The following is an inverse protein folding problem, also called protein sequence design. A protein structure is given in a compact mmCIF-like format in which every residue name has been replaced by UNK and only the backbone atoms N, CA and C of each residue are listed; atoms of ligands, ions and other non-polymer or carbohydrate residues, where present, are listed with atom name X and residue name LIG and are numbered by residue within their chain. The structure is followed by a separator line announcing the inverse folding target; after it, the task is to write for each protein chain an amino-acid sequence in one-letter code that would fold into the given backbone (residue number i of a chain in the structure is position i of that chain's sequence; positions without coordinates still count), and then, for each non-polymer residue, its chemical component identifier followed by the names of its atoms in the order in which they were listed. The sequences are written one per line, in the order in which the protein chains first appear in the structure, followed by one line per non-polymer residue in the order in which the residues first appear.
data_IF_801513451105
#
_entry.id   IF_801513451105
#
_cell.length_a   1.000
_cell.length_b   1.000
_cell.length_c   1.000
_cell.angle_alpha   90.00
_cell.angle_beta   90.00
_cell.angle_gamma   90.00
#
_symmetry.space_group_name_H-M   'P 1'
#
loop_
_entity.id
_entity.type
_entity.pdbx_description
1 polymer ?
#
# COMPACT_ATOMS: atom_id res chain seq x y z
N UNK A 1 -48.92 -32.38 -39.33
CA UNK A 1 -48.96 -33.24 -40.64
C UNK A 1 -47.53 -33.99 -40.00
N UNK A 2 -48.24 -35.02 -39.68
CA UNK A 2 -46.73 -36.36 -39.53
C UNK A 2 -45.40 -35.71 -39.07
N UNK A 3 -45.04 -36.76 -38.00
CA UNK A 3 -44.84 -37.76 -37.46
C UNK A 3 -43.19 -38.38 -38.42
N UNK A 4 -41.91 -38.52 -37.73
CA UNK A 4 -41.84 -39.86 -37.25
C UNK A 4 -40.57 -40.83 -38.30
N UNK A 5 -39.48 -40.90 -37.70
CA UNK A 5 -38.77 -41.58 -37.47
C UNK A 5 -37.04 -41.30 -37.45
N UNK A 6 -36.50 -41.53 -36.43
CA UNK A 6 -36.00 -43.01 -35.71
C UNK A 6 -35.10 -43.35 -36.27
N UNK A 7 -33.63 -43.61 -35.77
CA UNK A 7 -32.82 -44.69 -35.90
C UNK A 7 -31.79 -44.01 -35.21
N UNK A 8 -31.49 -44.94 -33.89
CA UNK A 8 -30.84 -45.91 -33.13
C UNK A 8 -29.61 -46.15 -33.95
N UNK A 9 -28.23 -46.89 -33.52
CA UNK A 9 -27.68 -47.01 -32.13
C UNK A 9 -26.78 -47.28 -32.65
N UNK A 10 -25.37 -47.07 -31.70
CA UNK A 10 -23.60 -47.60 -31.89
C UNK A 10 -23.84 -49.00 -31.67
N UNK A 11 -22.23 -49.67 -32.20
CA UNK A 11 -21.13 -49.50 -31.14
C UNK A 11 -20.54 -49.55 -32.15
N UNK A 12 -18.96 -49.91 -31.79
CA UNK A 12 -18.33 -50.06 -30.92
C UNK A 12 -16.09 -49.87 -31.00
N UNK A 13 -16.09 -49.91 -29.71
CA UNK A 13 -14.48 -50.06 -29.21
C UNK A 13 -13.48 -49.96 -30.21
N UNK A 14 -12.34 -49.69 -29.64
CA UNK A 14 -10.58 -50.34 -30.64
C UNK A 14 -9.67 -49.42 -29.90
N UNK A 15 -9.24 -48.70 -28.99
CA UNK A 15 -7.68 -48.72 -28.12
C UNK A 15 -6.81 -48.21 -29.27
N UNK A 16 -6.12 -47.34 -28.77
CA UNK A 16 -4.24 -46.88 -28.69
C UNK A 16 -3.96 -47.09 -29.72
N UNK A 17 -3.23 -45.80 -30.18
CA UNK A 17 -1.32 -45.78 -30.42
C UNK A 17 -1.44 -44.50 -29.86
N UNK A 18 -0.41 -44.38 -29.35
CA UNK A 18 0.13 -43.32 -29.37
C UNK A 18 1.87 -43.15 -29.96
N UNK A 19 2.23 -41.95 -31.14
CA UNK A 19 3.13 -41.78 -31.45
C UNK A 19 3.21 -39.59 -31.22
N UNK A 20 3.98 -39.36 -30.40
CA UNK A 20 5.03 -38.74 -30.51
C UNK A 20 4.96 -37.39 -31.36
N UNK A 21 4.07 -36.26 -30.71
CA UNK A 21 4.30 -35.10 -31.00
C UNK A 21 5.64 -34.33 -31.32
N UNK A 22 6.60 -34.77 -32.58
CA UNK A 22 7.50 -34.16 -33.44
C UNK A 22 6.94 -32.85 -33.45
N UNK A 23 7.54 -31.52 -32.10
CA UNK A 23 7.63 -30.24 -32.33
C UNK A 23 8.07 -30.05 -33.50
N UNK A 24 7.32 -29.25 -34.64
CA UNK A 24 7.66 -28.47 -35.76
C UNK A 24 7.16 -27.16 -34.71
N UNK A 25 8.79 -26.56 -34.79
CA UNK A 25 8.58 -25.26 -34.81
C UNK A 25 7.96 -25.07 -35.69
N UNK A 26 6.98 -24.09 -35.24
CA UNK A 26 5.98 -22.71 -35.76
C UNK A 26 6.86 -21.95 -35.45
N UNK A 27 7.89 -21.42 -36.88
CA UNK A 27 8.24 -19.84 -36.94
C UNK A 27 7.61 -19.32 -36.15
N UNK A 28 7.28 -18.67 -35.35
CA UNK A 28 6.25 -17.42 -34.83
C UNK A 28 6.19 -16.87 -36.33
N UNK A 29 5.71 -16.05 -36.75
CA UNK A 29 5.46 -14.93 -37.71
C UNK A 29 6.35 -13.62 -36.79
N UNK A 30 7.15 -12.85 -37.16
CA UNK A 30 7.66 -12.00 -36.90
C UNK A 30 6.76 -11.07 -37.38
N UNK A 31 6.07 -10.53 -37.29
CA UNK A 31 5.23 -9.38 -37.13
C UNK A 31 6.12 -8.37 -36.91
N UNK A 32 6.79 -7.63 -37.98
CA UNK A 32 7.66 -6.31 -37.44
C UNK A 32 6.30 -5.24 -37.51
N UNK A 33 6.07 -5.62 -36.50
CA UNK A 33 4.87 -4.55 -36.05
C UNK A 33 5.43 -3.07 -36.60
N UNK A 34 4.88 -2.67 -37.15
CA UNK A 34 5.40 -1.10 -37.73
C UNK A 34 5.74 -0.32 -36.69
N UNK A 35 7.47 0.37 -37.22
CA UNK A 35 7.95 0.58 -36.38
C UNK A 35 7.12 2.37 -35.57
N UNK A 36 6.48 1.94 -34.60
CA UNK A 36 5.27 2.93 -33.51
C UNK A 36 6.77 4.10 -33.54
N UNK A 37 6.51 5.28 -34.44
CA UNK A 37 7.27 6.77 -33.91
C UNK A 37 7.97 6.50 -33.01
N UNK A 38 9.26 6.42 -32.61
CA UNK A 38 9.78 6.54 -30.94
C UNK A 38 9.51 7.42 -30.16
N UNK A 39 8.84 8.83 -30.52
CA UNK A 39 7.95 9.69 -29.70
C UNK A 39 6.58 9.08 -29.30
N UNK A 40 6.05 8.73 -29.74
CA UNK A 40 4.65 7.97 -29.55
C UNK A 40 4.58 7.11 -28.93
N UNK A 41 6.04 6.34 -29.06
CA UNK A 41 6.04 5.28 -27.80
C UNK A 41 6.32 5.84 -26.28
N UNK A 42 7.02 7.22 -26.67
CA UNK A 42 7.33 7.65 -25.36
C UNK A 42 6.40 8.45 -24.50
N UNK A 43 5.52 8.88 -25.78
CA UNK A 43 4.28 9.81 -25.40
C UNK A 43 3.46 8.08 -24.34
N UNK A 44 3.40 7.37 -25.11
CA UNK A 44 2.52 6.21 -24.17
C UNK A 44 2.69 5.65 -22.82
N UNK A 45 4.72 5.22 -23.03
CA UNK A 45 4.92 5.15 -21.90
C UNK A 45 4.66 6.15 -20.66
N UNK A 46 4.98 7.34 -20.95
CA UNK A 46 4.99 8.63 -20.07
C UNK A 46 3.32 8.45 -19.45
N UNK A 47 2.41 8.25 -20.28
CA UNK A 47 0.93 7.89 -19.86
C UNK A 47 0.85 6.91 -18.76
N UNK A 48 1.55 5.55 -19.23
CA UNK A 48 1.04 4.61 -18.46
C UNK A 48 2.25 4.99 -17.40
N UNK A 49 3.26 5.51 -17.41
CA UNK A 49 4.13 5.85 -16.00
C UNK A 49 3.36 6.98 -15.23
N UNK A 50 2.48 7.91 -15.62
CA UNK A 50 1.34 8.73 -14.68
C UNK A 50 0.26 8.45 -14.41
N UNK A 51 0.01 7.18 -14.65
CA UNK A 51 -1.26 5.65 -13.84
C UNK A 51 -0.45 5.61 -12.80
N UNK A 52 0.79 4.37 -13.47
CA UNK A 52 1.53 4.21 -12.14
C UNK A 52 1.78 5.05 -10.78
N UNK A 53 1.97 6.61 -11.22
CA UNK A 53 2.45 7.47 -10.46
C UNK A 53 0.99 7.62 -9.18
N UNK A 54 0.06 7.63 -10.08
CA UNK A 54 -1.45 7.87 -8.96
C UNK A 54 -2.26 6.55 -8.69
N UNK A 55 -1.64 5.00 -8.93
CA UNK A 55 -1.60 4.34 -7.87
C UNK A 55 -0.19 4.30 -6.88
N UNK A 56 0.76 4.51 -7.10
CA UNK A 56 1.30 4.73 -5.71
C UNK A 56 0.74 5.80 -4.86
N UNK A 57 0.07 6.61 -5.00
CA UNK A 57 -0.18 7.99 -4.39
C UNK A 57 -1.59 6.99 -3.83
N UNK A 58 -2.50 7.05 -4.45
CA UNK A 58 -3.43 5.96 -3.84
C UNK A 58 -2.80 4.84 -2.83
N UNK A 59 -2.18 4.09 -3.07
CA UNK A 59 -1.28 3.28 -1.67
C UNK A 59 -0.84 3.93 -1.33
N UNK A 60 -0.25 5.07 -1.04
CA UNK A 60 0.38 6.01 -0.20
C UNK A 60 -0.42 6.75 1.03
N UNK A 61 -1.18 6.69 0.34
CA UNK A 61 -3.07 7.23 0.84
C UNK A 61 -3.70 6.22 1.84
N UNK A 62 -3.65 5.58 1.26
CA UNK A 62 -4.09 4.22 2.56
C UNK A 62 -2.88 3.79 3.67
N UNK A 63 -1.66 3.42 3.33
CA UNK A 63 -0.73 3.66 4.09
C UNK A 63 -0.76 4.44 5.16
N UNK A 64 -0.91 5.66 5.06
CA UNK A 64 -1.43 6.77 5.88
C UNK A 64 -2.21 6.71 6.36
N UNK A 65 -3.27 6.29 6.34
CA UNK A 65 -4.27 5.92 6.94
C UNK A 65 -4.13 5.41 8.21
N UNK A 66 -3.78 4.14 7.75
CA UNK A 66 -3.72 2.99 8.45
C UNK A 66 -2.37 2.73 9.27
N UNK A 67 -1.57 3.61 8.84
CA UNK A 67 -0.22 4.12 10.50
C UNK A 67 -0.43 5.17 11.04
N UNK A 68 -1.30 6.30 10.45
CA UNK A 68 -2.02 7.08 11.34
C UNK A 68 -2.72 6.77 12.16
N UNK A 69 -4.04 6.18 12.33
CA UNK A 69 -4.82 4.96 12.93
C UNK A 69 -4.12 4.26 13.70
N UNK A 70 -2.88 3.28 13.76
CA UNK A 70 -2.19 2.73 14.55
C UNK A 70 -1.67 3.42 15.43
N UNK A 71 -0.75 4.46 14.91
CA UNK A 71 -0.17 5.80 15.57
C UNK A 71 -1.02 6.37 16.87
N UNK A 72 -2.17 6.58 16.31
CA UNK A 72 -3.23 7.24 17.16
C UNK A 72 -3.79 6.19 18.68
N UNK A 73 -3.81 4.97 17.99
CA UNK A 73 -4.23 3.84 19.11
C UNK A 73 -2.74 3.79 20.03
N UNK A 74 -1.51 3.44 19.94
CA UNK A 74 -1.18 3.37 20.66
C UNK A 74 -0.13 4.07 21.23
N UNK A 75 -0.32 5.52 20.68
CA UNK A 75 0.32 6.86 21.35
C UNK A 75 -0.88 7.03 22.58
N UNK A 76 -2.22 7.19 22.25
CA UNK A 76 -3.14 7.17 23.44
C UNK A 76 -2.81 6.04 24.23
N UNK A 77 -2.70 4.87 24.22
CA UNK A 77 -2.54 3.70 24.73
C UNK A 77 -1.20 4.17 26.19
N UNK A 78 -0.26 4.56 25.44
CA UNK A 78 1.01 5.06 26.18
C UNK A 78 1.08 6.34 26.84
N UNK A 79 -0.07 6.93 26.76
CA UNK A 79 -0.96 8.62 27.50
C UNK A 79 -1.69 7.57 28.53
N UNK A 80 -2.35 7.05 28.69
CA UNK A 80 -2.93 6.11 29.47
C UNK A 80 -2.42 5.67 30.65
N UNK A 81 -1.50 4.54 30.22
CA UNK A 81 -0.40 3.95 31.43
C UNK A 81 0.37 4.34 31.94
N UNK A 82 0.60 5.41 31.76
CA UNK A 82 1.60 7.18 32.41
C UNK A 82 2.45 6.94 32.01
N UNK A 83 3.63 7.83 31.36
CA UNK A 83 5.03 8.44 31.25
C UNK A 83 5.89 8.79 32.59
N UNK A 84 5.26 8.05 33.46
CA UNK A 84 5.95 8.38 34.95
C UNK A 84 7.72 7.25 34.77
N UNK A 85 8.43 7.97 34.35
CA UNK A 85 10.26 8.47 33.87
C UNK A 85 10.32 6.99 33.26
N UNK A 86 10.99 7.41 32.18
CA UNK A 86 12.00 6.70 30.95
C UNK A 86 12.62 5.93 31.73
N UNK A 87 13.48 5.80 32.81
CA UNK A 87 14.18 5.35 33.47
C UNK A 87 13.26 3.72 34.37
N UNK A 88 11.94 4.10 34.17
CA UNK A 88 11.81 2.67 34.97
C UNK A 88 10.35 1.87 33.87
N UNK A 89 10.78 2.44 32.32
CA UNK A 89 9.64 1.76 31.34
C UNK A 89 9.69 -0.30 31.35
N UNK A 90 8.75 -0.49 31.50
CA UNK A 90 8.92 -2.02 31.61
C UNK A 90 9.04 -2.52 29.53
N UNK A 91 9.37 -3.89 29.00
CA UNK A 91 9.99 -3.90 27.77
C UNK A 91 8.68 -3.53 27.07
N UNK A 92 7.76 -3.99 27.38
CA UNK A 92 6.55 -3.57 26.15
C UNK A 92 6.23 -2.03 25.71
N UNK A 93 6.56 -1.09 27.21
CA UNK A 93 6.36 -0.19 27.00
C UNK A 93 7.56 0.80 25.45
N UNK A 94 8.91 0.22 25.92
CA UNK A 94 10.24 0.23 25.22
C UNK A 94 9.39 0.05 24.02
N UNK A 95 9.28 -0.84 23.61
CA UNK A 95 8.55 -1.47 22.08
C UNK A 95 7.84 -0.69 21.29
N UNK A 96 6.47 -0.23 22.30
CA UNK A 96 5.47 0.52 22.01
C UNK A 96 6.11 1.62 21.44
N UNK A 97 7.21 2.56 22.27
CA UNK A 97 7.79 3.58 21.47
C UNK A 97 8.39 3.68 20.66
N UNK A 98 9.29 2.18 20.73
CA UNK A 98 10.13 1.98 19.21
C UNK A 98 8.92 2.24 18.22
N UNK A 99 7.70 1.36 18.26
CA UNK A 99 6.63 1.37 17.58
C UNK A 99 6.45 2.33 16.62
N UNK A 100 6.12 3.48 17.57
CA UNK A 100 5.57 4.59 17.29
C UNK A 100 6.40 5.12 17.09
N UNK A 101 7.79 5.33 17.01
CA UNK A 101 8.76 6.21 16.06
C UNK A 101 9.42 5.56 15.01
N UNK A 102 9.09 4.36 14.70
CA UNK A 102 9.24 3.81 13.18
C UNK A 102 8.07 3.67 12.42
N UNK A 103 6.87 3.67 12.92
CA UNK A 103 6.09 4.33 12.28
C UNK A 103 5.63 5.87 11.95
N UNK A 104 6.06 6.80 12.81
CA UNK A 104 6.35 8.10 12.34
C UNK A 104 7.31 8.28 11.28
N UNK A 105 8.26 7.77 11.33
CA UNK A 105 9.45 7.72 10.50
C UNK A 105 8.82 7.17 8.60
N UNK A 106 8.26 5.89 9.03
CA UNK A 106 7.22 5.49 7.98
C UNK A 106 6.16 6.20 7.24
N UNK A 107 5.33 7.22 8.23
CA UNK A 107 4.22 8.33 7.96
C UNK A 107 5.03 9.45 6.87
N UNK A 108 6.30 9.64 7.87
CA UNK A 108 7.40 11.12 7.03
C UNK A 108 7.39 10.48 5.29
N UNK A 109 7.83 9.20 5.07
CA UNK A 109 8.11 8.55 3.80
C UNK A 109 7.07 8.97 2.98
N UNK A 110 6.00 8.17 3.49
CA UNK A 110 4.62 8.54 2.69
C UNK A 110 4.28 10.06 2.39
N UNK A 111 4.38 11.03 3.07
CA UNK A 111 4.21 12.24 2.72
C UNK A 111 5.18 12.38 1.65
N UNK A 112 6.24 12.05 1.32
CA UNK A 112 7.04 12.59 0.54
C UNK A 112 6.77 11.25 -0.73
N UNK A 113 6.06 10.86 -0.93
CA UNK A 113 5.65 9.89 -1.87
C UNK A 113 4.62 10.62 -2.85
N UNK A 114 3.70 11.37 -1.86
CA UNK A 114 2.10 12.06 -2.41
C UNK A 114 2.63 13.44 -2.82
N UNK A 115 3.47 14.15 -2.04
CA UNK A 115 4.63 15.24 -2.78
C UNK A 115 4.72 15.36 -3.94
N UNK A 116 4.21 16.71 -4.72
CA UNK A 116 4.55 16.81 -5.78
C UNK A 116 5.55 17.25 -6.13
N UNK A 117 7.03 16.05 -6.24
CA UNK A 117 8.44 16.50 -6.69
C UNK A 117 8.58 17.25 -8.76
N UNK A 118 7.32 17.55 -8.62
CA UNK A 118 8.15 18.22 -10.55
C UNK A 118 8.47 19.67 -9.73
N UNK A 119 9.67 19.36 -10.08
CA UNK A 119 10.94 20.67 -10.31
C UNK A 119 10.24 21.21 -11.56
N UNK A 120 9.36 22.10 -11.76
CA UNK A 120 9.44 22.47 -12.82
C UNK A 120 10.87 23.69 -12.82
N UNK A 121 10.79 23.34 -14.47
CA UNK A 121 12.70 23.90 -14.30
C UNK A 121 12.19 25.21 -14.32
N UNK A 122 12.11 26.23 -13.72
CA UNK A 122 12.32 27.60 -13.18
C UNK A 122 13.11 28.10 -14.41
N UNK A 123 13.90 27.38 -15.15
CA UNK A 123 14.73 28.25 -15.93
C UNK A 123 14.52 28.16 -17.46
N UNK A 124 13.77 27.14 -17.85
CA UNK A 124 13.62 27.50 -19.31
C UNK A 124 11.70 26.63 -19.22
N UNK A 125 10.85 27.69 -19.52
CA UNK A 125 9.44 27.07 -20.17
C UNK A 125 9.04 26.12 -20.08
N UNK A 126 8.10 25.69 -19.17
CA UNK A 126 6.99 24.69 -18.76
C UNK A 126 6.78 24.33 -20.44
N UNK A 127 7.51 22.99 -20.50
CA UNK A 127 6.67 22.31 -21.81
C UNK A 127 5.46 22.03 -22.36
N UNK A 128 4.31 22.75 -23.46
CA UNK A 128 3.34 22.62 -24.07
C UNK A 128 2.43 21.91 -23.28
N UNK A 129 2.91 20.57 -23.32
CA UNK A 129 2.51 19.70 -22.87
C UNK A 129 1.84 19.69 -21.46
N UNK A 130 2.65 20.49 -20.26
CA UNK A 130 2.32 20.45 -18.98
C UNK A 130 1.28 21.68 -18.64
N UNK A 131 0.44 20.71 -17.67
CA UNK A 131 -1.52 21.53 -17.46
C UNK A 131 -1.00 23.01 -17.00
N UNK A 132 0.09 23.35 -16.45
CA UNK A 132 0.44 24.99 -15.74
C UNK A 132 -0.02 25.59 -16.80
N UNK A 133 0.79 25.15 -18.41
CA UNK A 133 1.00 25.81 -19.17
C UNK A 133 -0.03 26.00 -20.65
N UNK A 134 -1.29 25.16 -20.59
CA UNK A 134 -2.14 25.37 -21.11
C UNK A 134 -3.24 25.79 -20.50
N UNK A 135 -3.11 25.90 -18.92
CA UNK A 135 -3.77 27.15 -18.17
C UNK A 135 -3.66 28.33 -18.48
N UNK A 136 -2.37 28.58 -18.95
CA UNK A 136 -2.03 30.12 -19.38
C UNK A 136 -3.00 30.73 -20.45
N UNK A 137 -3.00 29.84 -21.35
CA UNK A 137 -4.11 30.12 -22.31
C UNK A 137 -5.74 30.44 -21.78
N UNK A 138 -6.60 31.19 -22.67
CA UNK A 138 -7.81 31.58 -22.37
C UNK A 138 -8.65 30.84 -22.99
N UNK A 139 -8.58 29.90 -23.91
CA UNK A 139 -8.89 29.15 -25.00
C UNK A 139 -8.23 28.63 -26.01
N UNK A 140 -8.75 27.26 -26.11
CA UNK A 140 -8.61 26.10 -26.88
C UNK A 140 -7.99 26.53 -28.09
N UNK A 141 -8.38 27.54 -29.14
CA UNK A 141 -7.68 28.20 -30.53
C UNK A 141 -6.68 28.93 -30.10
N UNK A 142 -6.92 29.46 -29.12
CA UNK A 142 -5.09 30.02 -29.02
C UNK A 142 -3.91 29.30 -28.30
N UNK A 143 -4.43 28.23 -27.79
CA UNK A 143 -3.42 27.26 -28.01
C UNK A 143 -3.05 26.21 -28.92
N UNK A 144 -4.24 26.00 -29.61
CA UNK A 144 -3.54 25.44 -31.22
C UNK A 144 -3.25 26.55 -32.18
N UNK A 145 -3.39 27.79 -32.37
CA UNK A 145 -2.45 28.59 -33.15
C UNK A 145 -1.13 28.68 -32.14
N UNK A 146 -1.03 28.35 -30.85
CA UNK A 146 0.39 28.10 -30.44
C UNK A 146 1.29 27.06 -30.92
N UNK A 147 0.73 25.84 -30.55
CA UNK A 147 0.76 24.63 -31.16
C UNK A 147 1.57 24.92 -33.04
N UNK A 148 0.33 25.25 -33.50
CA UNK A 148 0.40 24.75 -35.28
C UNK A 148 1.06 25.94 -35.43
N UNK A 149 1.34 27.48 -34.96
CA UNK A 149 2.14 28.38 -35.37
C UNK A 149 3.65 27.99 -35.89
N UNK A 150 4.34 28.82 -36.18
CA UNK A 150 5.92 28.95 -35.84
C UNK A 150 6.98 29.20 -34.69
N UNK A 151 6.29 28.72 -34.03
CA UNK A 151 6.32 29.17 -32.58
C UNK A 151 7.64 27.99 -32.38
N UNK A 152 6.75 26.78 -32.21
CA UNK A 152 7.27 25.06 -31.95
C UNK A 152 8.13 24.75 -32.95
N UNK A 153 9.09 24.52 -32.60
CA UNK A 153 9.93 23.89 -34.18
C UNK A 153 9.59 22.29 -33.63
N UNK A 154 9.68 21.39 -34.34
CA UNK A 154 9.50 20.05 -34.25
C UNK A 154 10.79 19.56 -34.01
N UNK A 155 11.92 19.80 -33.49
CA UNK A 155 13.27 19.56 -32.67
C UNK A 155 12.58 20.19 -31.37
N UNK A 156 11.86 21.20 -30.88
CA UNK A 156 11.40 21.53 -29.47
C UNK A 156 10.54 20.66 -28.98
N UNK A 157 9.25 20.41 -30.34
CA UNK A 157 8.10 19.42 -29.60
C UNK A 157 8.73 18.18 -29.13
N UNK A 158 9.85 17.56 -30.00
CA UNK A 158 10.31 15.94 -29.56
C UNK A 158 11.73 16.53 -28.20
N UNK A 159 12.08 17.12 -28.24
CA UNK A 159 12.66 17.68 -26.42
C UNK A 159 11.52 17.60 -25.46
N UNK A 160 10.55 18.28 -25.61
CA UNK A 160 9.35 18.49 -24.96
C UNK A 160 8.88 16.85 -24.21
N UNK A 161 8.80 16.16 -25.36
CA UNK A 161 8.22 15.36 -25.17
C UNK A 161 8.69 14.11 -24.77
N UNK A 162 10.51 14.28 -24.91
CA UNK A 162 11.62 13.45 -23.85
C UNK A 162 11.71 13.44 -22.83
N UNK A 163 11.52 15.11 -22.34
CA UNK A 163 11.76 15.58 -21.16
C UNK A 163 10.49 15.01 -20.25
N UNK A 164 9.03 15.08 -20.45
CA UNK A 164 7.90 14.92 -20.12
C UNK A 164 8.21 13.20 -19.27
N UNK A 165 8.90 12.57 -20.20
CA UNK A 165 8.81 11.09 -20.38
C UNK A 165 10.04 10.62 -19.06
N UNK A 166 11.40 11.70 -19.66
CA UNK A 166 12.05 11.79 -18.16
C UNK A 166 11.61 11.68 -16.95
N UNK A 167 11.24 13.19 -16.98
CA UNK A 167 10.52 13.19 -15.39
C UNK A 167 9.93 12.63 -15.02
N UNK A 168 8.62 12.22 -15.76
CA UNK A 168 7.78 11.17 -14.83
C UNK A 168 8.17 9.92 -15.07
N UNK A 169 9.47 9.22 -15.52
CA UNK A 169 9.64 7.81 -14.88
C UNK A 169 10.47 8.01 -13.61
N UNK A 170 11.28 9.54 -13.74
CA UNK A 170 12.41 9.33 -12.40
C UNK A 170 11.06 9.72 -11.09
N UNK A 171 9.95 10.88 -11.87
CA UNK A 171 9.29 10.73 -10.75
C UNK A 171 8.91 9.18 -9.89
N UNK A 172 8.50 8.72 -10.84
CA UNK A 172 7.60 7.60 -10.82
C UNK A 172 8.71 6.18 -9.67
N UNK A 173 9.99 6.68 -10.09
CA UNK A 173 11.04 5.85 -9.77
C UNK A 173 11.35 5.88 -8.13
N UNK A 174 11.31 7.40 -8.05
CA UNK A 174 11.70 7.97 -6.50
C UNK A 174 10.02 7.93 -5.85
N UNK A 175 9.03 7.93 -6.10
CA UNK A 175 7.91 7.75 -5.54
C UNK A 175 7.75 6.28 -5.10
N UNK A 176 8.53 5.41 -5.55
CA UNK A 176 8.37 3.41 -5.16
C UNK A 176 9.37 3.43 -4.43
N UNK A 177 10.34 4.02 -4.93
CA UNK A 177 11.69 4.24 -3.77
C UNK A 177 11.04 4.75 -1.70
N UNK A 178 10.66 5.61 -1.80
CA UNK A 178 10.03 6.08 -1.04
C UNK A 178 9.26 5.19 -0.45
N UNK A 179 8.11 4.78 -1.19
CA UNK A 179 7.04 3.25 -1.04
C UNK A 179 7.49 2.27 -0.47
N UNK A 180 8.49 1.70 -1.17
CA UNK A 180 9.06 0.80 -0.34
C UNK A 180 9.66 0.74 1.33
N UNK A 181 10.45 1.82 1.33
CA UNK A 181 11.02 2.45 2.31
C UNK A 181 9.94 2.60 3.13
N UNK A 182 9.01 3.38 3.19
CA UNK A 182 7.51 3.42 4.08
C UNK A 182 6.79 2.02 4.12
N UNK A 183 6.97 0.80 3.38
CA UNK A 183 6.39 -0.02 3.69
C UNK A 183 7.18 -1.32 4.92
N UNK A 184 8.22 -1.08 4.52
CA UNK A 184 9.78 -1.66 5.20
C UNK A 184 9.33 -1.31 6.85
N UNK A 185 9.38 0.14 6.95
CA UNK A 185 9.44 0.25 8.16
C UNK A 185 8.04 0.86 8.44
N UNK A 186 7.15 0.90 8.33
CA UNK A 186 5.44 0.64 8.82
C UNK A 186 5.09 -0.58 9.29
N UNK A 187 5.99 -1.99 8.22
CA UNK A 187 5.65 -3.15 8.39
C UNK A 187 6.05 -3.54 9.84
N UNK A 188 7.02 -3.14 9.96
CA UNK A 188 8.70 -3.60 11.23
C UNK A 188 8.15 -2.52 12.38
N UNK A 189 7.36 -1.01 12.33
CA UNK A 189 6.33 -0.48 13.51
C UNK A 189 4.96 -1.46 13.89
N UNK A 190 4.33 -1.70 12.92
CA UNK A 190 2.88 -2.30 12.96
C UNK A 190 3.62 -3.82 14.10
N UNK A 191 4.25 -4.46 13.67
CA UNK A 191 5.16 -5.79 14.50
C UNK A 191 5.45 -5.34 15.72
N UNK A 192 6.36 -4.76 15.85
CA UNK A 192 7.09 -4.42 17.05
C UNK A 192 5.94 -3.84 17.87
N UNK A 193 4.76 -2.95 17.49
CA UNK A 193 3.86 -2.72 18.78
C UNK A 193 2.57 -3.49 18.55
N UNK A 194 2.31 -4.21 17.78
CA UNK A 194 1.33 -5.53 18.35
C UNK A 194 1.89 -6.77 19.06
N UNK A 195 3.46 -7.03 19.02
CA UNK A 195 3.97 -7.74 19.87
C UNK A 195 3.73 -7.47 20.92
N UNK A 196 4.15 -5.62 21.16
CA UNK A 196 4.02 -5.05 22.20
C UNK A 196 2.89 -5.39 23.31
N UNK A 197 1.67 -4.87 22.43
CA UNK A 197 0.44 -5.43 23.54
C UNK A 197 0.14 -6.43 23.43
N UNK A 198 1.09 -7.25 22.62
CA UNK A 198 0.84 -9.03 22.96
C UNK A 198 1.44 -9.62 24.07
N UNK A 199 2.45 -9.25 24.60
CA UNK A 199 3.55 -9.22 25.82
C UNK A 199 2.66 -8.85 26.61
N UNK A 200 1.97 -7.45 26.92
CA UNK A 200 1.23 -7.02 28.20
C UNK A 200 -0.15 -8.14 28.21
N UNK A 201 -0.85 -8.05 27.38
CA UNK A 201 -2.13 -9.11 27.75
C UNK A 201 -1.83 -10.43 28.07
N UNK A 202 -0.60 -10.86 27.72
CA UNK A 202 -0.08 -11.87 28.17
C UNK A 202 0.20 -12.45 29.73
N UNK A 203 0.90 -11.08 30.10
CA UNK A 203 1.32 -10.81 31.49
C UNK A 203 0.49 -10.52 32.62
N UNK A 204 -0.61 -9.97 31.82
CA UNK A 204 -2.11 -9.42 32.40
C UNK A 204 -2.84 -11.00 33.08
N UNK A 205 -2.51 -11.92 32.01
CA UNK A 205 -3.13 -13.38 32.10
C UNK A 205 -2.68 -13.87 33.01
N UNK A 206 -1.29 -13.72 33.25
CA UNK A 206 -0.41 -15.11 33.93
C UNK A 206 -0.35 -15.00 35.57
N UNK A 207 -0.80 -13.36 36.34
CA UNK A 207 -1.19 -13.30 37.45
C UNK A 207 -2.34 -13.41 38.05
N UNK A 208 -2.99 -14.74 38.34
CA UNK A 208 -4.14 -14.47 38.96
C UNK A 208 -3.70 -13.74 39.71
N UNK A 209 -4.58 -12.79 40.51
CA UNK A 209 -4.84 -12.03 41.85
C UNK A 209 -4.11 -13.43 42.95
N UNK A 210 -3.39 -12.92 43.50
CA UNK A 210 -3.16 -13.43 45.17
C UNK A 210 -4.55 -12.75 45.84
N UNK A 211 -5.46 -11.62 45.67
CA UNK A 211 -6.62 -11.53 46.25
C UNK A 211 -7.49 -12.43 46.30
N UNK A 212 -7.79 -13.44 45.62
CA UNK A 212 -8.41 -14.82 45.51
C UNK A 212 -8.03 -15.93 46.40
N UNK A 213 -6.51 -15.71 47.23
CA UNK A 213 -6.26 -16.81 48.24
C UNK A 213 -6.65 -16.16 49.41
N UNK A 214 -6.52 -14.89 49.59
CA UNK A 214 -6.77 -14.10 51.22
C UNK A 214 -8.37 -14.26 51.37
N UNK A 215 -9.35 -14.05 51.05
CA UNK A 215 -10.79 -15.01 51.09
C UNK A 215 -11.31 -16.24 51.49
N UNK A 216 -10.10 -16.76 51.64
CA UNK A 216 -10.48 -18.36 52.36
C UNK A 216 -9.91 -18.65 53.79
N UNK A 217 -9.52 -17.48 54.06
CA UNK A 217 -8.86 -17.65 56.04
C UNK A 217 -9.49 -16.85 56.65
N UNK A 218 -10.94 -16.80 56.58
CA UNK A 218 -11.63 -16.25 57.91
C UNK A 218 -12.07 -17.26 58.51
N UNK A 219 -11.80 -17.75 59.26
CA UNK A 219 -12.18 -18.68 60.14
C UNK A 219 -13.96 -19.04 60.64
N UNK A 220 -14.90 -19.66 60.97
CA UNK A 220 -15.98 -19.58 60.96
C UNK A 220 -16.24 -19.07 62.66
N UNK A 221 -16.06 -18.17 63.05
CA UNK A 221 -16.39 -17.85 64.98
C UNK A 221 -17.48 -19.30 65.12
N UNK A 222 -16.92 -19.99 66.25
CA UNK A 222 -17.11 -20.97 66.86
C UNK A 222 -18.14 -20.13 68.10
N UNK A 223 -19.70 -20.65 67.52
CA UNK A 223 -20.82 -20.31 68.39
C UNK A 223 -20.93 -21.25 69.20
N UNK A 224 -21.06 -20.56 70.66
CA UNK A 224 -21.02 -21.76 72.04
C UNK A 224 -22.53 -21.76 72.12
N UNK A 225 -22.70 -22.91 72.74
CA UNK A 225 -24.43 -23.45 72.26
C UNK A 225 -24.78 -22.90 73.80
N UNK A 226 -25.91 -22.31 73.94
CA UNK A 226 -27.49 -22.43 74.60
C UNK A 226 -27.33 -23.11 76.27
N UNK A 227 -26.77 -22.74 77.20
CA UNK A 227 -27.71 -23.41 78.54
C UNK A 227 -27.60 -22.42 79.83
N UNK A 228 -28.91 -22.16 79.81
CA UNK A 228 -29.73 -23.07 81.27
C UNK A 228 -31.28 -22.14 81.29
N UNK A 229 -32.06 -22.77 81.90
CA UNK A 229 -33.09 -22.28 82.21
C UNK A 229 -33.21 -21.55 83.71
N UNK A 230 -34.22 -20.73 84.02
CA UNK A 230 -34.20 -20.14 85.60
C UNK A 230 -35.89 -20.99 85.79
N UNK A 231 -35.44 -21.20 86.91
CA UNK A 231 -36.76 -21.83 87.70
C UNK A 231 -37.21 -20.46 88.62
#
# INVERSE_FOLDING_TARGET
MKDSAENEETPESGDTEIEATKSQAIAKPQTSEPIKDKYLLLLDTAANTYENIKFADTKATVLLAIYSAFLGFAGKKLAEDGLNHFSQMDVPEILLVISLLILAAGIICLIFTIWPRAKVHMDNHKGFLHADRISEFDDVREFSNYIDGDTLTEKEIKKQIVDLAWGRANSNRKKYDFLKIAMVLGISGLVSGSASIAVEVLQKVELPSEESMQETIESPRSQAPDSLPKA
#
